data_IF_812799661734
#
_entry.id   IF_812799661734
#
_cell.length_a   1.000
_cell.length_b   1.000
_cell.length_c   1.000
_cell.angle_alpha   90.00
_cell.angle_beta   90.00
_cell.angle_gamma   90.00
#
_symmetry.space_group_name_H-M   'P 1'
#
loop_
_entity.id
_entity.type
_entity.pdbx_description
1 polymer ?
#
# COMPACT_ATOMS: atom_id res chain seq x y z
N UNK A 1 -21.00 -33.60 48.21
CA UNK A 1 -21.77 -34.37 49.15
C UNK A 1 -23.58 -33.94 48.27
N UNK A 2 -24.08 -34.46 47.77
CA UNK A 2 -24.96 -36.02 48.25
C UNK A 2 -25.71 -35.44 48.94
N UNK A 3 -27.27 -35.42 48.91
CA UNK A 3 -28.11 -36.09 48.87
C UNK A 3 -29.61 -36.28 47.73
N UNK A 4 -30.03 -37.08 47.62
CA UNK A 4 -31.46 -36.98 47.01
C UNK A 4 -32.40 -38.47 47.45
N UNK A 5 -34.06 -38.00 47.59
CA UNK A 5 -35.02 -39.01 47.87
C UNK A 5 -36.12 -37.91 47.57
N UNK A 6 -37.31 -38.01 47.05
CA UNK A 6 -37.98 -39.93 46.05
C UNK A 6 -39.14 -38.81 45.53
N UNK A 7 -39.68 -39.98 44.42
CA UNK A 7 -39.89 -40.80 44.08
C UNK A 7 -41.27 -41.49 44.28
N UNK A 8 -42.18 -41.96 43.13
CA UNK A 8 -43.68 -42.22 43.01
C UNK A 8 -44.35 -41.14 42.68
N UNK A 9 -45.07 -41.55 41.26
CA UNK A 9 -46.23 -42.47 40.93
C UNK A 9 -46.57 -42.01 39.34
N UNK A 10 -46.37 -43.19 38.54
CA UNK A 10 -47.01 -44.63 38.10
C UNK A 10 -48.45 -43.83 37.99
N UNK A 11 -48.72 -44.03 36.42
CA UNK A 11 -50.09 -44.54 35.82
C UNK A 11 -49.61 -45.19 35.08
N UNK A 12 -50.86 -46.15 34.40
CA UNK A 12 -50.34 -47.16 33.14
C UNK A 12 -51.67 -47.39 32.23
N UNK A 13 -51.46 -48.06 31.44
CA UNK A 13 -51.95 -48.60 30.26
C UNK A 13 -53.78 -48.16 29.13
N UNK A 14 -54.04 -49.15 28.34
CA UNK A 14 -52.98 -49.50 26.78
C UNK A 14 -54.10 -49.74 25.73
N UNK A 15 -54.13 -50.50 24.77
CA UNK A 15 -54.29 -50.75 23.91
C UNK A 15 -55.35 -49.91 22.34
N UNK A 16 -55.19 -50.03 21.59
CA UNK A 16 -55.22 -51.25 20.85
C UNK A 16 -55.26 -51.36 18.95
N UNK A 17 -54.34 -52.52 18.51
CA UNK A 17 -55.10 -52.91 17.17
C UNK A 17 -56.12 -52.50 16.57
N UNK A 18 -56.63 -52.80 15.69
CA UNK A 18 -55.54 -53.72 14.19
C UNK A 18 -56.40 -53.16 12.74
N UNK A 19 -55.70 -53.99 11.83
CA UNK A 19 -56.67 -54.57 10.63
C UNK A 19 -56.00 -53.92 9.54
N UNK A 20 -55.01 -54.48 8.13
CA UNK A 20 -54.97 -55.27 7.68
C UNK A 20 -55.90 -55.41 6.78
N UNK A 21 -55.77 -55.32 5.10
CA UNK A 21 -55.99 -55.76 3.82
C UNK A 21 -55.32 -54.68 2.99
N UNK A 22 -54.09 -55.32 1.42
CA UNK A 22 -54.19 -56.27 0.61
C UNK A 22 -55.55 -56.61 0.01
N UNK A 23 -55.46 -56.36 -1.62
CA UNK A 23 -54.60 -56.84 -2.26
C UNK A 23 -54.71 -55.68 -3.72
N UNK A 24 -53.73 -55.57 -4.89
CA UNK A 24 -53.58 -56.83 -5.90
C UNK A 24 -52.63 -55.86 -7.19
N UNK A 25 -52.02 -56.79 -7.81
CA UNK A 25 -51.11 -55.94 -9.25
C UNK A 25 -51.22 -55.42 -9.94
N UNK A 26 -50.61 -54.81 -10.40
CA UNK A 26 -50.43 -54.48 -12.14
C UNK A 26 -48.95 -53.83 -12.06
N UNK A 27 -47.99 -55.09 -13.22
CA UNK A 27 -47.21 -54.17 -13.76
C UNK A 27 -46.92 -53.79 -14.94
N UNK A 28 -46.23 -52.53 -14.75
CA UNK A 28 -45.64 -51.99 -15.93
C UNK A 28 -44.31 -51.00 -16.12
N UNK A 29 -43.31 -51.67 -16.64
CA UNK A 29 -41.56 -51.31 -16.50
C UNK A 29 -41.62 -49.94 -17.17
N UNK A 30 -40.79 -48.55 -16.49
CA UNK A 30 -40.36 -47.95 -16.40
C UNK A 30 -39.39 -47.15 -15.93
N UNK A 31 -38.38 -48.28 -15.40
CA UNK A 31 -36.63 -47.61 -14.87
C UNK A 31 -35.72 -46.72 -16.27
N UNK A 32 -35.54 -45.22 -15.93
CA UNK A 32 -34.30 -45.02 -15.97
C UNK A 32 -33.97 -43.59 -15.12
N UNK A 33 -35.30 -43.05 -14.04
CA UNK A 33 -34.03 -41.79 -14.00
C UNK A 33 -32.80 -42.01 -13.51
N UNK A 34 -31.95 -41.75 -14.69
CA UNK A 34 -30.79 -41.07 -14.89
C UNK A 34 -30.04 -39.98 -13.90
N UNK A 35 -30.16 -39.92 -12.45
CA UNK A 35 -29.33 -38.73 -12.04
C UNK A 35 -28.30 -38.52 -12.01
N UNK A 36 -28.07 -38.03 -13.57
CA UNK A 36 -26.86 -37.50 -14.11
C UNK A 36 -26.17 -36.41 -13.02
N UNK A 37 -26.59 -36.22 -11.30
CA UNK A 37 -25.94 -35.29 -10.53
C UNK A 37 -24.11 -35.46 -10.33
N UNK A 38 -23.45 -35.49 -11.73
CA UNK A 38 -22.10 -35.31 -11.44
C UNK A 38 -21.82 -34.52 -10.30
N UNK A 39 -21.38 -34.92 -9.38
CA UNK A 39 -20.63 -34.34 -8.22
C UNK A 39 -18.82 -33.91 -9.14
N UNK A 40 -18.91 -32.90 -9.31
CA UNK A 40 -17.91 -31.70 -9.54
C UNK A 40 -16.88 -32.00 -8.27
N UNK A 41 -16.29 -33.05 -7.99
CA UNK A 41 -15.13 -32.91 -7.72
C UNK A 41 -14.05 -31.71 -7.94
N UNK A 42 -14.00 -30.91 -7.08
CA UNK A 42 -13.09 -29.71 -7.35
C UNK A 42 -12.06 -30.18 -7.78
N UNK A 43 -11.87 -30.59 -9.10
CA UNK A 43 -10.26 -31.21 -9.40
C UNK A 43 -9.22 -29.99 -9.09
N UNK A 44 -8.44 -30.05 -7.81
CA UNK A 44 -7.17 -29.52 -7.63
C UNK A 44 -6.38 -29.58 -9.25
N UNK A 45 -6.40 -28.92 -10.31
CA UNK A 45 -6.09 -28.27 -11.20
C UNK A 45 -4.40 -27.34 -11.18
N UNK A 46 -3.66 -27.87 -10.62
CA UNK A 46 -2.19 -26.85 -10.17
C UNK A 46 -2.01 -26.59 -11.90
N UNK A 47 -3.71 -26.07 -12.77
CA UNK A 47 -3.32 -25.89 -14.07
C UNK A 47 -3.38 -24.05 -13.74
N UNK A 48 -2.75 -23.34 -14.85
CA UNK A 48 -2.11 -21.85 -14.63
C UNK A 48 -3.59 -21.20 -15.06
N UNK A 49 -4.28 -20.61 -14.24
CA UNK A 49 -5.65 -19.91 -14.31
C UNK A 49 -5.33 -18.86 -15.48
N UNK A 50 -6.33 -18.83 -16.46
CA UNK A 50 -6.27 -17.79 -17.40
C UNK A 50 -7.07 -16.87 -17.50
N UNK A 51 -7.12 -15.87 -18.19
CA UNK A 51 -8.33 -15.01 -18.18
C UNK A 51 -9.73 -15.63 -18.90
N UNK A 52 -9.48 -17.01 -19.26
CA UNK A 52 -11.00 -17.31 -19.20
C UNK A 52 -11.58 -18.17 -18.18
N UNK A 53 -10.88 -17.97 -17.12
CA UNK A 53 -11.44 -18.76 -16.13
C UNK A 53 -12.01 -18.05 -15.45
N UNK A 54 -11.80 -16.68 -14.95
CA UNK A 54 -12.07 -15.66 -14.33
C UNK A 54 -13.78 -15.54 -14.37
N UNK A 55 -14.41 -15.48 -13.54
CA UNK A 55 -15.63 -15.58 -13.12
C UNK A 55 -16.29 -14.21 -13.53
N UNK A 56 -17.02 -13.83 -14.08
CA UNK A 56 -17.79 -12.72 -14.37
C UNK A 56 -17.98 -11.89 -14.16
N UNK A 57 -17.96 -12.34 -12.18
CA UNK A 57 -18.30 -11.50 -11.23
C UNK A 57 -16.73 -10.54 -11.02
N UNK A 58 -15.82 -11.22 -11.10
CA UNK A 58 -14.43 -10.99 -10.81
C UNK A 58 -13.99 -10.08 -12.58
N UNK A 59 -14.26 -10.53 -13.23
CA UNK A 59 -13.73 -9.58 -14.61
C UNK A 59 -14.71 -8.11 -14.21
N UNK A 60 -16.09 -8.15 -13.73
CA UNK A 60 -16.72 -7.06 -13.83
C UNK A 60 -15.72 -5.80 -12.35
N UNK A 61 -15.52 -7.04 -11.57
CA UNK A 61 -14.81 -6.01 -10.54
C UNK A 61 -13.60 -5.20 -10.86
N UNK A 62 -12.77 -6.09 -11.64
CA UNK A 62 -11.31 -5.47 -12.18
C UNK A 62 -11.63 -4.42 -13.01
N UNK A 63 -13.01 -4.35 -14.08
CA UNK A 63 -12.97 -3.50 -14.85
C UNK A 63 -13.59 -1.74 -13.88
N UNK A 64 -14.39 -2.17 -12.99
CA UNK A 64 -14.90 -0.94 -11.82
C UNK A 64 -13.43 -0.50 -10.99
N UNK A 65 -12.60 -1.57 -10.89
CA UNK A 65 -11.70 -0.87 -9.79
C UNK A 65 -10.38 -0.11 -11.07
N UNK A 66 -10.39 -0.67 -12.13
CA UNK A 66 -9.84 0.62 -13.47
C UNK A 66 -10.19 1.79 -13.50
N UNK A 67 -11.84 1.52 -13.70
CA UNK A 67 -12.10 3.24 -13.80
C UNK A 67 -12.22 3.80 -12.41
N UNK A 68 -12.61 3.07 -11.17
CA UNK A 68 -12.15 4.13 -10.00
C UNK A 68 -10.90 4.16 -9.67
N UNK A 69 -9.61 3.59 -10.38
CA UNK A 69 -8.21 4.45 -10.30
C UNK A 69 -7.87 5.29 -11.07
N UNK A 70 -8.89 5.21 -12.10
CA UNK A 70 -8.23 6.38 -13.61
C UNK A 70 -9.00 7.66 -13.19
N UNK A 71 -10.48 7.57 -12.05
CA UNK A 71 -11.29 8.65 -11.33
C UNK A 71 -10.36 9.28 -10.44
N UNK A 72 -9.44 8.30 -9.67
CA UNK A 72 -8.75 8.64 -8.06
C UNK A 72 -7.45 9.67 -9.03
N UNK A 73 -6.81 8.90 -9.81
CA UNK A 73 -6.06 9.48 -10.84
C UNK A 73 -6.58 11.26 -10.73
N UNK A 74 -7.51 11.23 -11.94
CA UNK A 74 -8.03 12.42 -12.39
C UNK A 74 -8.63 13.66 -11.38
N UNK A 75 -8.40 12.93 -9.68
CA UNK A 75 -9.06 14.10 -8.81
C UNK A 75 -10.67 13.33 -8.42
N UNK A 76 -11.20 13.22 -9.18
CA UNK A 76 -12.71 12.98 -8.93
C UNK A 76 -13.32 11.95 -8.06
N UNK A 77 -12.33 11.90 -6.83
CA UNK A 77 -12.59 10.89 -5.36
C UNK A 77 -13.71 10.73 -5.19
N UNK A 78 -14.95 11.34 -5.34
CA UNK A 78 -16.52 11.24 -5.21
C UNK A 78 -17.04 9.68 -6.12
N UNK A 79 -16.35 9.92 -7.58
CA UNK A 79 -16.50 8.78 -8.24
C UNK A 79 -15.93 7.89 -8.16
N UNK A 80 -14.74 8.06 -7.89
CA UNK A 80 -13.64 6.85 -7.84
C UNK A 80 -14.08 5.95 -6.73
N UNK A 81 -14.90 6.43 -5.57
CA UNK A 81 -15.57 5.75 -4.75
C UNK A 81 -16.89 5.12 -5.15
N UNK A 82 -17.89 5.44 -5.86
CA UNK A 82 -19.03 4.91 -6.29
C UNK A 82 -18.66 3.98 -7.05
N UNK A 83 -17.85 3.68 -8.46
CA UNK A 83 -17.05 2.60 -8.82
C UNK A 83 -16.09 1.38 -7.74
N UNK A 84 -15.72 2.08 -7.07
CA UNK A 84 -14.85 1.25 -6.52
C UNK A 84 -16.01 0.19 -5.31
N UNK A 85 -17.07 0.96 -4.69
CA UNK A 85 -17.98 0.40 -4.13
C UNK A 85 -19.01 -0.79 -4.93
N UNK A 86 -19.25 -0.75 -6.26
CA UNK A 86 -19.52 -1.74 -7.14
C UNK A 86 -18.36 -2.85 -7.62
N UNK A 87 -17.81 -2.14 -7.56
CA UNK A 87 -16.17 -3.50 -7.84
C UNK A 87 -15.97 -4.05 -6.04
N UNK A 88 -15.78 -4.01 -5.09
CA UNK A 88 -16.14 -4.67 -4.00
C UNK A 88 -17.22 -5.24 -3.97
N UNK A 89 -18.52 -4.84 -4.18
CA UNK A 89 -20.06 -5.68 -4.10
C UNK A 89 -19.78 -6.62 -4.98
N UNK A 90 -19.05 -6.51 -6.80
CA UNK A 90 -18.57 -7.70 -6.94
C UNK A 90 -17.74 -8.63 -6.98
N UNK A 91 -16.93 -8.07 -6.08
CA UNK A 91 -15.55 -9.34 -5.76
C UNK A 91 -15.19 -8.98 -4.15
N UNK A 92 -15.54 -8.85 -3.41
CA UNK A 92 -15.17 -8.74 -2.31
C UNK A 92 -13.83 -9.09 -1.92
N UNK A 93 -13.27 -10.51 -2.10
CA UNK A 93 -11.76 -10.82 -2.71
C UNK A 93 -10.71 -10.08 -2.97
N UNK A 94 -11.27 -8.88 -3.71
CA UNK A 94 -10.13 -8.36 -4.77
C UNK A 94 -9.38 -7.27 -3.79
N UNK A 95 -8.18 -7.35 -3.26
CA UNK A 95 -7.21 -7.18 -2.51
C UNK A 95 -6.88 -5.67 -2.62
N UNK A 96 -6.66 -5.18 -4.20
CA UNK A 96 -6.29 -4.14 -4.85
C UNK A 96 -7.29 -3.45 -5.06
N UNK A 97 -9.28 -3.83 -4.89
CA UNK A 97 -9.91 -2.76 -4.30
C UNK A 97 -9.86 -2.37 -2.97
N UNK A 98 -9.45 -2.98 -2.12
CA UNK A 98 -9.41 -2.57 -0.38
C UNK A 98 -8.39 -1.78 -0.50
N UNK A 99 -7.34 -1.85 -1.17
CA UNK A 99 -5.78 -1.10 -1.14
C UNK A 99 -6.17 0.10 -1.59
N UNK A 100 -7.11 0.45 -3.03
CA UNK A 100 -7.32 1.85 -3.46
C UNK A 100 -8.60 2.53 -2.87
N UNK A 101 -9.29 1.69 -1.66
CA UNK A 101 -10.16 2.47 -0.64
C UNK A 101 -9.35 3.32 -0.13
N UNK A 102 -8.45 2.16 0.79
CA UNK A 102 -7.17 3.08 1.26
C UNK A 102 -6.42 3.95 1.04
N UNK A 103 -6.18 4.39 -0.34
CA UNK A 103 -5.59 5.03 -0.96
C UNK A 103 -6.22 6.53 -0.81
N UNK A 104 -7.84 6.46 -1.45
CA UNK A 104 -8.60 7.38 -1.55
C UNK A 104 -9.28 8.26 -0.36
N UNK A 105 -9.28 7.80 1.15
CA UNK A 105 -9.75 7.77 2.27
C UNK A 105 -8.09 8.72 3.10
N UNK A 106 -6.85 7.80 2.69
CA UNK A 106 -5.81 8.80 2.89
C UNK A 106 -6.08 9.93 1.94
N UNK A 107 -6.61 10.16 1.21
CA UNK A 107 -6.57 11.59 0.68
C UNK A 107 -7.68 12.24 0.84
N UNK A 108 -8.60 11.83 1.42
CA UNK A 108 -9.65 12.39 2.23
C UNK A 108 -9.21 12.92 3.89
N UNK A 109 -8.00 12.53 4.36
CA UNK A 109 -7.84 12.90 5.85
C UNK A 109 -8.16 11.57 6.45
N UNK A 110 -9.04 10.32 6.47
CA UNK A 110 -9.77 9.59 7.25
C UNK A 110 -8.89 8.19 7.20
N UNK A 111 -8.31 8.58 8.04
CA UNK A 111 -7.12 7.27 8.52
C UNK A 111 -7.85 6.32 9.19
N UNK A 112 -8.49 6.24 10.26
CA UNK A 112 -9.12 5.44 9.98
C UNK A 112 -9.98 4.49 9.30
N UNK A 113 -10.88 4.56 8.29
CA UNK A 113 -11.30 4.24 7.31
C UNK A 113 -10.12 3.57 5.87
N UNK A 114 -8.99 4.35 5.82
CA UNK A 114 -7.81 3.50 5.70
C UNK A 114 -7.26 3.24 5.91
N UNK A 115 -6.92 2.59 7.48
CA UNK A 115 -6.01 1.21 7.61
C UNK A 115 -7.07 0.52 8.12
N UNK A 116 -8.28 0.39 8.18
CA UNK A 116 -9.35 -0.36 8.32
C UNK A 116 -9.29 -0.86 6.77
N UNK A 117 -9.00 0.00 5.82
CA UNK A 117 -9.17 -0.72 4.20
C UNK A 117 -7.47 -1.52 3.64
N UNK A 118 -6.58 -0.88 4.42
CA UNK A 118 -5.05 -1.70 4.11
C UNK A 118 -4.94 -3.00 5.22
N UNK A 119 -5.77 -2.89 5.89
CA UNK A 119 -5.81 -3.97 6.80
C UNK A 119 -6.38 -5.72 6.46
N UNK A 120 -7.81 -4.93 5.37
CA UNK A 120 -8.46 -5.88 4.41
C UNK A 120 -8.16 -6.34 3.42
N UNK A 121 -6.88 -5.27 2.69
CA UNK A 121 -6.30 -5.36 2.07
C UNK A 121 -5.09 -6.86 2.02
N UNK A 122 -4.56 -6.40 3.02
CA UNK A 122 -3.44 -7.77 3.66
C UNK A 122 -3.76 -9.05 4.22
N UNK A 123 -5.42 -8.96 4.53
CA UNK A 123 -6.18 -10.22 5.39
C UNK A 123 -6.41 -11.01 3.96
N UNK A 124 -6.64 -10.25 2.48
CA UNK A 124 -6.76 -10.91 1.38
C UNK A 124 -5.38 -11.47 0.93
N UNK A 125 -4.45 -10.62 0.94
CA UNK A 125 -2.89 -11.07 0.24
C UNK A 125 -1.94 -10.29 1.25
N UNK A 126 -1.10 -11.55 2.07
CA UNK A 126 -0.59 -10.95 3.27
C UNK A 126 0.78 -10.56 2.50
N UNK A 127 0.70 -10.77 1.48
CA UNK A 127 2.30 -10.86 0.40
C UNK A 127 1.81 -9.21 -0.19
N UNK A 128 0.93 -8.79 -0.56
CA UNK A 128 1.19 -7.44 -1.20
C UNK A 128 2.24 -6.13 -1.01
N UNK A 129 2.94 -6.29 -1.52
CA UNK A 129 3.64 -5.02 -1.36
C UNK A 129 3.21 -3.89 -1.34
N UNK A 130 2.72 -3.86 -2.25
CA UNK A 130 1.82 -2.45 -2.60
C UNK A 130 1.34 -1.84 -1.81
N UNK A 131 0.56 -2.61 -0.90
CA UNK A 131 -0.43 -2.42 0.16
C UNK A 131 0.54 -2.28 1.05
N UNK A 132 1.27 -2.88 0.98
CA UNK A 132 2.02 -2.64 2.75
C UNK A 132 3.28 -1.71 2.24
N UNK A 133 3.70 -1.18 1.07
CA UNK A 133 4.23 0.41 0.98
C UNK A 133 3.03 1.42 1.62
N UNK A 134 1.92 1.63 0.88
CA UNK A 134 0.99 2.49 1.41
C UNK A 134 0.52 1.86 2.12
N UNK A 135 0.89 1.36 3.44
CA UNK A 135 0.00 1.12 4.95
C UNK A 135 0.89 1.61 5.77
N UNK A 136 2.59 1.40 5.13
CA UNK A 136 3.69 1.82 6.15
C UNK A 136 3.55 3.60 5.63
N UNK A 137 3.15 4.09 4.44
CA UNK A 137 2.79 5.69 4.44
C UNK A 137 2.18 6.09 5.41
N UNK A 138 0.33 5.51 5.48
CA UNK A 138 -0.23 6.00 6.33
C UNK A 138 0.24 5.93 7.76
N UNK A 139 1.24 4.84 8.40
CA UNK A 139 1.40 5.11 9.37
C UNK A 139 2.42 6.29 9.97
N UNK A 140 3.61 6.40 8.67
CA UNK A 140 4.26 7.19 9.17
C UNK A 140 3.76 8.38 8.64
N UNK A 141 2.39 8.88 7.96
CA UNK A 141 1.93 10.28 8.57
C UNK A 141 0.70 10.55 9.82
N UNK A 142 0.73 9.16 10.04
CA UNK A 142 0.20 9.12 11.70
C UNK A 142 1.21 8.98 12.51
N UNK A 143 2.93 9.34 12.19
CA UNK A 143 3.97 9.26 13.02
C UNK A 143 4.55 7.68 14.09
N UNK A 144 3.56 7.09 13.78
CA UNK A 144 3.75 5.25 13.86
C UNK A 144 4.84 4.89 13.13
N UNK A 145 6.08 5.74 13.66
CA UNK A 145 7.53 5.12 12.75
C UNK A 145 7.71 3.52 12.98
N UNK A 146 8.07 3.07 13.83
CA UNK A 146 8.00 1.60 13.85
C UNK A 146 7.37 0.67 13.26
N UNK A 147 5.26 0.79 13.37
CA UNK A 147 4.83 0.31 12.50
C UNK A 147 4.90 0.36 10.96
N UNK A 148 5.59 1.57 10.72
CA UNK A 148 5.87 2.06 9.40
C UNK A 148 7.30 1.73 8.83
N UNK A 149 7.96 1.08 9.71
CA UNK A 149 9.19 0.49 9.11
C UNK A 149 8.35 -1.16 8.71
N UNK A 150 8.27 -1.78 9.79
CA UNK A 150 7.70 -3.14 9.27
C UNK A 150 6.87 -3.59 8.18
N UNK A 151 5.61 -2.57 8.06
CA UNK A 151 5.47 -2.70 6.70
C UNK A 151 6.61 -2.33 5.29
N UNK A 152 6.90 -1.53 5.25
CA UNK A 152 8.35 -1.00 4.14
C UNK A 152 9.11 -2.36 3.75
N UNK A 153 9.68 -2.75 5.24
CA UNK A 153 10.90 -4.12 5.15
C UNK A 153 9.99 -5.35 4.50
N UNK A 154 8.53 -5.18 4.66
CA UNK A 154 7.50 -6.56 4.31
C UNK A 154 7.48 -6.15 2.75
N UNK A 155 7.06 -5.44 2.24
CA UNK A 155 7.34 -4.75 1.06
C UNK A 155 8.64 -4.81 0.27
N UNK A 156 9.72 -4.33 0.80
CA UNK A 156 11.06 -4.47 0.61
C UNK A 156 11.37 -6.11 0.40
N UNK A 157 11.36 -7.11 0.95
CA UNK A 157 11.39 -8.63 1.37
C UNK A 157 10.72 -9.24 0.06
N UNK A 158 9.88 -8.66 -0.31
CA UNK A 158 8.75 -9.31 -1.62
C UNK A 158 10.01 -9.21 -3.07
N UNK A 159 10.46 -10.52 -3.37
CA UNK A 159 11.17 -10.42 -4.75
C UNK A 159 10.80 -9.68 -5.64
N UNK A 160 9.45 -9.74 -6.09
CA UNK A 160 8.98 -9.63 -7.45
C UNK A 160 8.17 -8.01 -7.01
N UNK A 161 8.25 -7.70 -5.99
CA UNK A 161 8.02 -5.99 -5.61
C UNK A 161 9.15 -5.24 -6.83
N UNK A 162 8.38 -4.43 -7.68
CA UNK A 162 9.43 -3.96 -8.56
C UNK A 162 9.91 -2.03 -7.88
N UNK A 163 9.14 -1.43 -7.32
CA UNK A 163 8.88 -0.57 -7.13
C UNK A 163 10.07 -0.40 -5.60
N UNK A 164 10.58 -1.09 -5.18
CA UNK A 164 11.70 -1.29 -3.91
C UNK A 164 12.49 -0.20 -3.64
N UNK A 165 12.64 0.99 -4.64
CA UNK A 165 13.17 2.02 -4.59
C UNK A 165 12.34 3.69 -3.91
N UNK A 166 11.57 3.15 -4.19
CA UNK A 166 10.31 4.01 -3.64
C UNK A 166 9.74 3.66 -2.21
N UNK A 167 9.79 2.03 -1.95
CA UNK A 167 9.57 1.97 -0.47
C UNK A 167 10.99 2.51 0.60
N UNK A 168 11.78 2.04 -0.13
CA UNK A 168 13.33 2.87 0.37
C UNK A 168 13.37 4.21 0.83
N UNK A 169 12.95 5.16 -0.07
CA UNK A 169 12.94 6.32 -0.12
C UNK A 169 11.58 6.91 0.70
N UNK A 170 10.37 6.06 0.67
CA UNK A 170 9.33 6.65 1.68
C UNK A 170 9.75 6.29 3.14
N UNK A 171 10.57 4.98 3.57
CA UNK A 171 11.15 5.10 5.13
C UNK A 171 11.85 5.57 5.53
N UNK A 172 12.47 6.32 4.46
CA UNK A 172 13.88 6.52 4.71
C UNK A 172 13.39 8.62 5.08
N UNK A 173 12.24 9.02 4.72
CA UNK A 173 11.88 10.48 4.33
C UNK A 173 11.13 10.46 6.09
N UNK A 174 9.97 8.91 6.33
CA UNK A 174 9.75 8.34 7.10
C UNK A 174 10.77 9.07 8.33
N UNK A 175 11.90 8.11 8.34
CA UNK A 175 12.87 8.46 9.55
C UNK A 175 13.64 9.85 9.66
N UNK A 176 13.69 10.35 8.44
CA UNK A 176 13.57 12.07 8.75
C UNK A 176 13.15 12.67 9.74
N UNK A 177 11.39 12.18 9.32
CA UNK A 177 10.79 12.89 10.21
C UNK A 177 10.65 12.22 11.56
N UNK A 178 10.63 11.03 11.96
CA UNK A 178 11.06 10.90 13.35
C UNK A 178 12.47 10.73 13.95
N UNK A 179 13.35 11.80 13.36
CA UNK A 179 14.23 11.95 13.79
C UNK A 179 15.77 10.87 13.88
N UNK A 180 15.51 9.92 13.05
CA UNK A 180 16.77 8.61 13.12
C UNK A 180 16.97 8.89 11.81
N UNK A 181 18.05 10.12 11.75
CA UNK A 181 19.07 10.38 11.06
C UNK A 181 19.87 9.21 10.50
N UNK A 182 20.31 8.66 11.30
CA UNK A 182 21.85 7.45 10.68
C UNK A 182 20.59 6.27 9.90
N UNK A 183 19.49 5.64 10.45
CA UNK A 183 18.69 5.19 9.62
C UNK A 183 18.14 5.73 8.38
N UNK A 184 17.73 6.76 8.51
CA UNK A 184 17.38 7.51 7.23
C UNK A 184 18.31 7.68 6.02
N UNK A 185 19.67 7.98 6.48
CA UNK A 185 20.71 7.75 5.40
C UNK A 185 21.18 6.67 4.89
N UNK A 186 20.84 5.15 5.86
CA UNK A 186 20.91 4.20 5.10
C UNK A 186 20.07 4.04 4.61
N UNK A 187 18.82 3.83 4.34
CA UNK A 187 17.47 3.64 3.92
C UNK A 187 17.30 4.63 2.33
N UNK A 188 17.99 5.66 2.52
CA UNK A 188 17.97 6.65 1.15
C UNK A 188 19.10 6.57 0.72
N UNK A 189 20.27 6.14 0.61
CA UNK A 189 21.49 5.16 0.02
C UNK A 189 20.88 4.05 -0.83
N UNK A 190 20.32 3.07 0.24
CA UNK A 190 19.39 2.02 -0.36
C UNK A 190 18.55 2.31 -1.78
N UNK A 191 17.73 3.87 -1.76
CA UNK A 191 16.95 4.12 -2.52
C UNK A 191 17.82 4.87 -3.69
N UNK A 192 18.64 5.74 -2.98
CA UNK A 192 19.78 6.31 -4.19
C UNK A 192 20.35 5.04 -5.28
N UNK A 193 20.89 4.06 -4.58
CA UNK A 193 21.92 2.72 -5.23
C UNK A 193 20.47 2.31 -6.54
N UNK A 194 19.45 1.95 -5.99
CA UNK A 194 18.36 1.82 -7.15
C UNK A 194 17.61 2.05 -8.27
N UNK A 195 17.65 3.53 -8.24
CA UNK A 195 17.23 4.69 -8.78
C UNK A 195 17.89 5.75 -8.20
N UNK A 196 18.86 6.28 -8.74
CA UNK A 196 20.06 7.25 -8.77
C UNK A 196 19.74 8.31 -9.76
N UNK A 197 18.34 8.49 -10.07
CA UNK A 197 17.93 9.78 -10.77
C UNK A 197 16.47 10.71 -9.69
N UNK A 198 16.43 9.41 -8.78
CA UNK A 198 15.11 10.54 -7.75
C UNK A 198 15.66 10.62 -7.21
N UNK A 199 14.92 12.46 -7.18
CA UNK A 199 15.04 14.25 -6.81
C UNK A 199 15.11 13.90 -5.39
N UNK A 200 14.16 13.01 -4.99
CA UNK A 200 13.38 12.99 -3.56
C UNK A 200 14.64 12.60 -2.80
N UNK A 201 14.71 11.34 -2.62
CA UNK A 201 16.32 10.42 -2.28
C UNK A 201 17.54 11.36 -2.37
N UNK A 202 17.94 11.77 -3.50
CA UNK A 202 19.03 12.32 -3.72
C UNK A 202 19.12 13.46 -2.83
N UNK A 203 17.98 14.64 -2.64
CA UNK A 203 17.88 15.67 -1.65
C UNK A 203 18.33 15.57 -0.02
N UNK A 204 17.18 14.61 0.54
CA UNK A 204 17.48 14.51 1.56
C UNK A 204 18.66 14.01 2.11
N UNK A 205 19.42 12.38 1.61
CA UNK A 205 20.44 12.11 1.50
C UNK A 205 21.84 13.66 1.93
N UNK A 206 21.85 13.87 0.91
CA UNK A 206 22.93 15.36 0.16
C UNK A 206 22.07 16.18 1.90
N UNK A 207 21.16 16.57 2.02
CA UNK A 207 20.93 17.24 3.44
C UNK A 207 21.58 16.92 4.51
N UNK A 208 21.10 15.19 5.21
CA UNK A 208 21.57 14.70 5.92
C UNK A 208 22.88 14.62 6.11
N UNK A 209 23.85 14.49 5.12
CA UNK A 209 25.12 14.14 4.68
C UNK A 209 25.83 14.83 4.75
N UNK A 210 25.30 16.68 4.36
CA UNK A 210 26.11 17.82 4.95
C UNK A 210 25.54 18.05 6.39
N UNK A 211 24.56 17.98 6.83
CA UNK A 211 24.06 17.62 8.69
C UNK A 211 25.32 17.01 9.37
N UNK A 212 25.89 15.68 8.53
CA UNK A 212 26.87 14.83 9.29
C UNK A 212 28.49 14.98 9.17
N UNK A 213 28.28 16.30 8.38
CA UNK A 213 30.01 17.08 7.80
C UNK A 213 30.54 15.88 7.05
N UNK A 214 29.88 15.00 6.26
CA UNK A 214 30.29 14.45 4.60
C UNK A 214 30.46 15.21 3.96
N UNK A 215 30.54 16.86 4.12
CA UNK A 215 30.68 17.34 2.62
C UNK A 215 30.42 17.29 0.99
N UNK A 216 31.36 16.05 1.07
CA UNK A 216 32.16 15.79 -0.28
C UNK A 216 30.78 14.78 -1.05
N UNK A 217 30.30 14.05 0.08
CA UNK A 217 29.33 13.06 -0.73
C UNK A 217 28.03 13.96 -0.54
N UNK A 218 27.76 14.83 0.08
CA UNK A 218 26.79 15.81 0.00
C UNK A 218 26.90 16.51 -1.15
N UNK A 219 27.66 17.04 -1.76
CA UNK A 219 28.10 17.63 -2.92
C UNK A 219 27.60 16.97 -4.28
N UNK A 220 28.34 15.95 -3.94
CA UNK A 220 27.87 14.75 -4.87
C UNK A 220 26.68 14.17 -5.41
N UNK A 221 25.71 14.08 -4.54
CA UNK A 221 24.39 13.83 -4.77
C UNK A 221 23.90 15.43 -4.71
N UNK A 222 23.89 16.78 -4.16
CA UNK A 222 22.90 17.89 -4.82
C UNK A 222 23.12 18.23 -6.05
N UNK A 223 24.95 18.41 -6.46
CA UNK A 223 25.50 18.41 -7.49
C UNK A 223 24.66 17.66 -8.66
N UNK A 224 24.24 16.56 -9.19
CA UNK A 224 22.93 15.55 -9.49
C UNK A 224 21.88 16.16 -9.93
N UNK A 225 20.81 16.33 -8.67
CA UNK A 225 19.95 17.22 -8.95
C UNK A 225 20.12 18.61 -9.45
N UNK A 226 20.76 19.30 -9.45
CA UNK A 226 21.30 20.94 -9.43
C UNK A 226 21.71 20.59 -11.44
N UNK A 227 22.01 19.83 -11.88
CA UNK A 227 22.62 19.31 -13.46
C UNK A 227 21.42 18.41 -13.95
N UNK A 228 20.29 18.42 -13.74
CA UNK A 228 19.03 18.13 -14.27
C UNK A 228 17.69 18.94 -14.04
N UNK A 229 16.86 18.61 -14.70
CA UNK A 229 15.65 18.77 -14.92
C UNK A 229 15.19 19.24 -13.53
N UNK A 230 15.73 18.54 -12.58
CA UNK A 230 14.73 18.52 -11.41
C UNK A 230 15.05 19.71 -10.41
N UNK A 231 15.97 20.72 -10.94
CA UNK A 231 16.75 21.34 -9.91
C UNK A 231 15.91 22.46 -9.76
N UNK A 232 15.72 22.68 -8.32
CA UNK A 232 14.74 23.83 -8.27
C UNK A 232 15.31 24.71 -6.88
N UNK A 233 14.60 25.96 -6.04
CA UNK A 233 15.42 26.62 -5.41
C UNK A 233 16.42 26.13 -4.25
N UNK A 234 15.57 25.08 -3.40
CA UNK A 234 15.64 24.01 -2.39
C UNK A 234 17.13 23.43 -3.04
N UNK A 235 17.17 22.71 -3.93
CA UNK A 235 18.40 22.23 -4.22
C UNK A 235 19.55 23.04 -4.21
N UNK A 236 19.24 24.13 -5.31
CA UNK A 236 20.05 25.15 -5.27
C UNK A 236 20.65 25.84 -4.14
N UNK A 237 19.89 26.00 -3.08
CA UNK A 237 20.55 26.32 -2.07
C UNK A 237 20.83 25.54 -0.96
N UNK A 238 20.73 24.39 -1.25
CA UNK A 238 21.37 23.38 -0.33
C UNK A 238 23.12 23.11 -0.91
N UNK A 239 22.58 23.13 -2.44
CA UNK A 239 24.16 23.76 -2.75
C UNK A 239 25.12 24.34 -2.98
N UNK A 240 24.35 25.54 -2.84
CA UNK A 240 24.75 26.98 -2.18
C UNK A 240 25.29 26.60 -0.60
N UNK A 241 25.14 25.91 0.00
CA UNK A 241 25.12 26.03 1.57
C UNK A 241 26.67 24.91 1.69
N UNK A 242 26.63 24.06 0.79
CA UNK A 242 27.78 22.79 0.53
C UNK A 242 28.83 23.39 -0.16
N UNK A 243 28.83 24.10 -0.94
CA UNK A 243 30.06 24.80 -2.01
C UNK A 243 30.35 26.33 -0.87
N UNK A 244 30.15 26.84 0.04
CA UNK A 244 30.11 27.57 0.85
C UNK A 244 30.85 27.03 2.29
N UNK A 245 30.16 25.63 2.55
CA UNK A 245 30.96 25.22 4.18
C UNK A 245 32.41 24.23 3.52
N UNK A 246 32.50 24.28 1.90
CA UNK A 246 33.84 23.52 1.48
C UNK A 246 34.35 24.62 1.08
N UNK A 247 34.43 25.86 1.42
CA UNK A 247 35.01 27.49 0.79
C UNK A 247 35.24 27.18 -0.81
N UNK A 248 34.09 26.41 -1.34
CA UNK A 248 34.36 26.85 -2.91
C UNK A 248 33.21 28.33 -3.66
N UNK A 249 34.18 28.99 -3.55
CA UNK A 249 33.40 30.80 -3.75
C UNK A 249 33.33 30.91 -5.38
N UNK A 250 33.99 30.28 -5.95
CA UNK A 250 33.40 29.58 -7.51
C UNK A 250 32.11 29.09 -7.89
N UNK A 251 31.77 28.15 -7.16
CA UNK A 251 30.59 27.24 -7.60
C UNK A 251 29.70 27.82 -6.46
N UNK A 252 29.78 28.10 -5.80
CA UNK A 252 28.66 28.81 -4.81
C UNK A 252 28.38 29.86 -5.32
N UNK A 253 29.25 31.31 -6.30
CA UNK A 253 28.56 32.21 -7.06
C UNK A 253 27.84 31.62 -8.34
N UNK A 254 28.05 30.89 -8.82
CA UNK A 254 27.97 29.99 -9.85
C UNK A 254 26.27 29.34 -9.56
N UNK A 255 26.36 28.83 -8.89
CA UNK A 255 24.70 28.00 -7.94
C UNK A 255 23.77 29.33 -7.78
N UNK A 256 24.18 30.59 -6.91
CA UNK A 256 23.90 31.70 -6.98
C UNK A 256 23.45 32.52 -7.98
N UNK A 257 24.14 32.43 -8.57
CA UNK A 257 23.87 33.19 -10.42
C UNK A 257 22.49 32.33 -10.57
N UNK A 258 22.95 31.14 -10.45
CA UNK A 258 21.44 30.29 -11.26
C UNK A 258 20.49 30.83 -10.72
N UNK A 259 20.23 30.82 -9.13
CA UNK A 259 19.12 30.56 -8.09
C UNK A 259 18.47 31.92 -8.43
N UNK A 260 18.80 33.11 -8.46
CA UNK A 260 18.76 34.42 -8.60
C UNK A 260 17.64 34.30 -10.13
N UNK A 261 18.94 34.25 -11.32
CA UNK A 261 17.86 33.50 -12.84
C UNK A 261 17.00 32.87 -12.68
N UNK A 262 16.99 31.96 -12.05
CA UNK A 262 15.32 30.51 -12.19
C UNK A 262 14.45 31.08 -11.83
N UNK A 263 14.93 31.51 -9.90
CA UNK A 263 13.93 31.55 -8.33
C UNK A 263 14.03 32.67 -8.20
N UNK A 264 13.94 34.46 -8.60
CA UNK A 264 14.20 35.50 -8.19
C UNK A 264 13.07 35.77 -7.00
N UNK A 265 12.04 34.93 -7.16
CA UNK A 265 11.19 35.37 -5.77
C UNK A 265 11.22 34.11 -4.49
N UNK A 266 11.73 33.61 -4.72
CA UNK A 266 11.79 32.36 -3.59
C UNK A 266 12.82 33.00 -2.33
N UNK A 267 12.39 31.71 -1.53
CA UNK A 267 13.11 32.60 -0.19
C UNK A 267 14.31 32.51 -0.29
N UNK A 268 14.98 31.33 -0.87
CA UNK A 268 16.34 31.01 -1.09
C UNK A 268 16.77 32.19 -1.69
N UNK A 269 16.53 32.64 -2.45
CA UNK A 269 17.16 33.71 -3.33
C UNK A 269 17.31 34.73 -2.39
N UNK A 270 16.07 35.45 -1.80
CA UNK A 270 16.24 36.23 -1.12
C UNK A 270 17.19 35.93 0.18
N UNK A 271 17.32 34.54 0.98
CA UNK A 271 18.23 34.52 1.81
C UNK A 271 19.72 34.18 1.42
N UNK A 272 19.89 34.11 0.38
CA UNK A 272 21.45 34.24 -0.71
C UNK A 272 21.66 35.44 -0.76
N UNK A 273 20.92 36.88 -1.12
CA UNK A 273 20.51 38.06 -1.00
C UNK A 273 21.49 38.68 0.29
N UNK A 274 20.86 38.09 1.12
CA UNK A 274 21.44 38.78 2.81
C UNK A 274 22.38 38.07 3.21
N UNK A 275 22.93 36.92 2.58
CA UNK A 275 24.36 36.36 3.30
C UNK A 275 23.75 35.26 4.27
N UNK A 276 22.57 34.86 3.93
CA UNK A 276 21.76 34.20 5.47
C UNK A 276 22.09 32.60 5.45
N UNK A 277 23.44 32.25 5.15
CA UNK A 277 23.83 30.56 4.89
C UNK A 277 23.72 29.85 6.36
N UNK A 278 23.02 30.50 7.78
CA UNK A 278 22.94 29.66 9.14
C UNK A 278 21.49 29.75 9.08
N UNK A 279 20.55 30.26 8.31
CA UNK A 279 19.34 29.91 8.11
C UNK A 279 18.81 28.60 7.59
#
# INVERSE_FOLDING_TARGET
MTDGFSALTLALRPFGRAVVSSILFALAIGLLQGCAGGAQTPASSNDLLTDSDESPARKRAKIRLELAAGYYNNGQTTVALDELKQSIGADPGLFEAHNLRGLIYMRLNDFPLAEESFKRALQLNPQAASVQHNYGWLLCQQGRAQDSYTQFMGAIANPNYNERSKSWMAMGVCQVKAGARNDAIASLTRANELDPSNPVAGYNLALLLMQRGDLAKAQFHVRRINNSEYANAESLWLGIKIEQMLGNKDAMTQLGAQLRKRFAQSKEAGSFDRGAFDE
#
